data_IF_071655744829
#
_entry.id   IF_071655744829
#
_cell.length_a   1.000
_cell.length_b   1.000
_cell.length_c   1.000
_cell.angle_alpha   90.00
_cell.angle_beta   90.00
_cell.angle_gamma   90.00
#
_symmetry.space_group_name_H-M   'P 1'
#
loop_
_entity.id
_entity.type
_entity.pdbx_description
1 polymer ?
#
# COMPACT_ATOMS: atom_id res chain seq x y z
N UNK A 1 4.65 17.54 11.05
CA UNK A 1 3.86 16.63 10.69
C UNK A 1 3.88 15.26 9.99
N UNK A 2 4.66 14.16 10.28
CA UNK A 2 4.85 13.78 8.98
C UNK A 2 3.27 12.82 8.52
N UNK A 3 2.81 12.88 7.46
CA UNK A 3 1.98 12.40 7.05
C UNK A 3 2.13 10.77 6.43
N UNK A 4 1.45 9.55 6.40
CA UNK A 4 1.68 8.61 5.84
C UNK A 4 0.57 8.22 4.88
N UNK A 5 1.46 7.52 3.46
CA UNK A 5 0.19 7.21 2.27
C UNK A 5 0.33 6.01 1.65
N UNK A 6 -0.38 5.23 1.16
CA UNK A 6 -0.42 3.55 0.40
C UNK A 6 0.30 3.67 -0.75
N UNK A 7 1.03 2.87 -0.89
CA UNK A 7 1.58 2.59 -1.95
C UNK A 7 0.93 1.34 -2.82
N UNK A 8 1.34 0.88 -4.03
CA UNK A 8 1.12 -0.06 -4.80
C UNK A 8 2.38 0.39 -6.28
N UNK A 9 2.54 -1.05 -6.15
CA UNK A 9 3.86 -1.35 -7.22
C UNK A 9 3.77 -2.77 -7.75
N UNK A 10 3.92 -2.84 -9.01
CA UNK A 10 4.04 -4.63 -9.38
C UNK A 10 5.36 -4.69 -10.35
N UNK A 11 6.06 -3.60 -10.14
CA UNK A 11 7.62 -3.50 -10.77
C UNK A 11 7.63 -2.68 -12.03
N UNK A 12 6.72 -3.14 -12.75
CA UNK A 12 6.67 -1.80 -13.83
C UNK A 12 6.42 -0.81 -13.82
N UNK A 13 5.13 -0.60 -12.57
CA UNK A 13 4.36 0.50 -12.56
C UNK A 13 4.12 1.27 -10.65
N UNK A 14 3.77 2.31 -10.45
CA UNK A 14 3.77 2.57 -9.13
C UNK A 14 2.84 3.73 -9.11
N UNK A 15 1.66 3.49 -8.00
CA UNK A 15 0.51 4.29 -7.89
C UNK A 15 0.38 4.89 -6.34
N UNK A 16 -0.36 5.53 -5.89
CA UNK A 16 -0.49 5.81 -4.57
C UNK A 16 -2.04 5.59 -4.35
N UNK A 17 -2.97 5.73 -3.39
CA UNK A 17 -4.21 6.31 -2.96
C UNK A 17 -3.94 7.99 -2.79
N UNK A 18 -3.40 8.39 -2.51
CA UNK A 18 -3.33 10.31 -1.97
C UNK A 18 -3.57 10.06 -0.69
N UNK A 19 -3.60 9.35 0.40
CA UNK A 19 -4.02 9.39 1.70
C UNK A 19 -3.13 10.27 2.68
N UNK A 20 -3.52 11.25 3.47
CA UNK A 20 -2.82 11.64 4.25
C UNK A 20 -3.06 11.36 5.95
N UNK A 21 -2.42 10.18 5.86
CA UNK A 21 -2.55 9.75 7.66
C UNK A 21 -1.87 10.21 8.28
N UNK A 22 -2.24 10.29 9.45
CA UNK A 22 -1.13 11.15 10.61
C UNK A 22 -0.16 9.81 11.17
N UNK A 23 -0.49 9.01 11.03
CA UNK A 23 0.26 7.98 12.18
C UNK A 23 0.20 7.00 11.30
N UNK A 24 1.73 6.15 11.27
CA UNK A 24 2.21 4.90 10.57
C UNK A 24 1.09 4.11 11.05
N UNK A 25 0.86 3.32 11.84
CA UNK A 25 -0.09 2.04 12.70
C UNK A 25 -1.75 2.35 11.94
N UNK A 26 -1.64 3.38 11.70
CA UNK A 26 -3.42 3.89 10.82
C UNK A 26 -3.12 3.51 9.59
N UNK A 27 -1.79 3.46 8.82
CA UNK A 27 -1.98 3.58 7.61
C UNK A 27 -1.41 1.99 7.43
N UNK A 28 -0.57 1.37 7.92
CA UNK A 28 -0.65 0.10 8.01
C UNK A 28 -1.68 -0.85 8.47
N UNK A 29 -2.36 -0.83 9.17
CA UNK A 29 -4.01 -1.12 9.52
C UNK A 29 -4.42 -0.78 7.99
N UNK A 30 -4.62 0.14 7.43
CA UNK A 30 -5.49 0.11 6.04
C UNK A 30 -5.10 -0.23 5.12
N UNK A 31 -3.69 -0.58 5.12
CA UNK A 31 -3.09 -1.29 4.01
C UNK A 31 -3.42 -3.04 4.04
N UNK A 32 -2.85 -3.34 5.75
CA UNK A 32 -3.48 -4.92 5.65
C UNK A 32 -5.01 -4.81 5.43
N UNK A 33 -6.16 -3.79 6.12
CA UNK A 33 -7.27 -4.21 5.19
C UNK A 33 -7.41 -4.19 4.11
N UNK A 34 -6.88 -3.41 3.35
CA UNK A 34 -7.07 -3.91 1.69
C UNK A 34 -6.36 -4.89 1.19
N UNK A 35 -5.57 -5.36 1.81
CA UNK A 35 -5.28 -6.79 1.50
C UNK A 35 -6.34 -7.51 1.96
N UNK A 36 -6.99 -7.89 2.56
CA UNK A 36 -7.57 -8.86 3.12
C UNK A 36 -9.13 -8.58 2.73
N UNK A 37 -9.41 -7.52 2.54
CA UNK A 37 -10.91 -7.50 1.58
C UNK A 37 -10.66 -7.13 0.33
N UNK A 38 -9.89 -6.91 -0.13
CA UNK A 38 -9.16 -6.70 -1.49
C UNK A 38 -10.24 -5.41 -1.83
N UNK A 39 -9.76 -4.76 -2.85
CA UNK A 39 -10.02 -3.65 -3.69
C UNK A 39 -9.16 -3.71 -4.92
N UNK A 40 -9.84 -3.00 -6.18
CA UNK A 40 -9.47 -2.65 -7.66
C UNK A 40 -8.25 -2.35 -7.65
N UNK A 41 -7.34 -1.92 -6.64
CA UNK A 41 -5.58 -1.74 -7.00
C UNK A 41 -4.90 -2.87 -6.13
N UNK A 42 -5.50 -3.67 -5.04
CA UNK A 42 -5.10 -5.03 -4.86
C UNK A 42 -5.40 -5.83 -6.12
N UNK A 43 -6.59 -5.48 -6.79
CA UNK A 43 -6.41 -6.68 -8.53
C UNK A 43 -5.60 -6.30 -9.10
N UNK A 44 -5.45 -4.67 -9.56
CA UNK A 44 -4.67 -4.48 -10.44
C UNK A 44 -2.81 -4.30 -10.50
N UNK A 45 -2.67 -4.14 -9.36
CA UNK A 45 -1.36 -4.69 -8.40
C UNK A 45 -0.91 -6.24 -8.28
N UNK A 46 -1.83 -6.80 -8.49
CA UNK A 46 -1.86 -8.32 -7.89
C UNK A 46 -0.55 -8.86 -7.91
N UNK A 47 0.16 -9.70 -7.72
CA UNK A 47 1.25 -10.02 -8.23
C UNK A 47 2.71 -9.01 -7.44
N UNK A 48 2.61 -7.89 -6.82
CA UNK A 48 3.26 -6.33 -6.94
C UNK A 48 3.13 -6.53 -5.22
N UNK A 49 3.70 -5.26 -4.80
CA UNK A 49 4.31 -4.78 -3.46
C UNK A 49 2.94 -3.26 -3.11
N UNK A 50 2.39 -3.68 -1.78
CA UNK A 50 2.25 -2.62 -1.07
C UNK A 50 2.61 -2.15 -0.40
N UNK A 51 3.10 -0.64 0.23
CA UNK A 51 3.83 -0.08 0.78
C UNK A 51 3.47 1.24 1.62
N UNK A 52 4.12 1.15 3.02
CA UNK A 52 3.50 2.45 3.73
C UNK A 52 4.72 3.52 3.11
N UNK A 53 4.16 4.17 2.68
CA UNK A 53 5.42 5.67 2.29
C UNK A 53 4.97 6.79 3.66
N UNK A 54 6.11 7.14 4.11
CA UNK A 54 5.97 8.83 4.70
C UNK A 54 6.47 9.46 4.36
N UNK A 55 5.59 10.75 4.08
CA UNK A 55 5.60 11.96 3.67
C UNK A 55 7.08 12.28 3.23
N UNK A 56 8.11 11.86 3.57
CA UNK A 56 9.51 12.26 3.41
C UNK A 56 10.23 10.80 2.66
N UNK A 57 9.35 10.45 2.86
CA UNK A 57 10.02 9.16 1.30
C UNK A 57 10.24 7.88 2.26
N UNK A 58 10.24 7.57 3.19
CA UNK A 58 10.41 6.58 4.12
C UNK A 58 9.68 5.57 4.19
N UNK A 59 9.82 4.37 3.83
CA UNK A 59 9.08 3.11 3.74
C UNK A 59 9.06 2.44 4.96
N UNK A 60 7.77 2.38 6.11
CA UNK A 60 7.69 2.20 7.20
C UNK A 60 7.39 0.91 7.25
N UNK A 61 6.45 0.17 5.88
CA UNK A 61 5.87 -1.43 6.08
C UNK A 61 6.05 -1.38 4.76
N UNK A 62 5.85 -2.79 4.18
CA UNK A 62 5.57 -3.40 2.83
C UNK A 62 5.19 -5.07 2.78
N UNK A 63 4.19 -5.15 2.55
CA UNK A 63 3.75 -6.44 2.24
C UNK A 63 3.63 -6.78 0.57
N UNK A 64 3.96 -8.19 0.15
CA UNK A 64 3.42 -8.97 -1.44
C UNK A 64 2.07 -8.52 -1.21
N UNK A 65 1.36 -8.10 -2.40
CA UNK A 65 0.23 -8.46 -2.73
C UNK A 65 0.07 -9.92 -3.51
N UNK A 66 -1.25 -10.89 -2.90
CA UNK A 66 -1.10 -11.69 -3.42
C UNK A 66 -1.24 -12.03 -5.08
N UNK A 67 -0.75 -12.93 -6.02
CA UNK A 67 -1.38 -12.81 -7.37
C UNK A 67 -3.00 -13.10 -7.63
N UNK A 68 -3.28 -12.42 -8.64
CA UNK A 68 -4.48 -13.45 -8.96
C UNK A 68 -4.59 -14.76 -9.16
N UNK A 69 -5.12 -15.40 -8.22
CA UNK A 69 -5.40 -16.99 -8.51
C UNK A 69 -4.36 -17.79 -8.82
N UNK A 70 -4.12 -19.29 -7.65
CA UNK A 70 -4.33 -20.31 -9.12
C UNK A 70 -5.49 -20.89 -8.74
#
# INVERSE_FOLDING_TARGET
MKTYDIYFSDGSSSDNKGFSIKTPEKAIHMAEDMLVKGNSYIDDYAGGTISVVASDGEVVWSSPIPPKGK
#
